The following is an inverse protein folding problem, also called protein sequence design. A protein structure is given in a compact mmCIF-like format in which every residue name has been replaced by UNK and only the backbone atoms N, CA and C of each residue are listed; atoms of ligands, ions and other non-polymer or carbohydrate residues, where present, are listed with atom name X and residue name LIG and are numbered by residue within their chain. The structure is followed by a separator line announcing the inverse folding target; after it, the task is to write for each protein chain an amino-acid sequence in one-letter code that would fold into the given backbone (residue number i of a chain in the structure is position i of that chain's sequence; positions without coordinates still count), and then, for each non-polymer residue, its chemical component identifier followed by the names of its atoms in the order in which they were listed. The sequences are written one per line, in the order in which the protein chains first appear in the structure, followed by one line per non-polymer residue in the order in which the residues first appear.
data_IF_692642751934
#
_entry.id   IF_692642751934
#
_cell.length_a   1.000
_cell.length_b   1.000
_cell.length_c   1.000
_cell.angle_alpha   90.00
_cell.angle_beta   90.00
_cell.angle_gamma   90.00
#
_symmetry.space_group_name_H-M   'P 1'
#
loop_
_entity.id
_entity.type
_entity.pdbx_description
1 polymer ?
#
# COMPACT_ATOMS: atom_id res chain seq x y z
N UNK A 1 -50.53 -18.93 -4.71
CA UNK A 1 -50.03 -17.80 -5.44
C UNK A 1 -50.86 -16.76 -4.83
N UNK A 2 -49.92 -15.96 -3.87
CA UNK A 2 -48.49 -14.95 -4.08
C UNK A 2 -47.75 -14.99 -2.67
N UNK A 3 -46.79 -15.00 -3.14
CA UNK A 3 -45.69 -14.27 -2.07
C UNK A 3 -45.86 -12.50 -2.18
N UNK A 4 -45.81 -11.76 -1.11
CA UNK A 4 -45.21 -10.38 -1.46
C UNK A 4 -43.94 -10.22 -0.86
N UNK A 5 -43.11 -9.97 -1.36
CA UNK A 5 -41.76 -9.77 -1.17
C UNK A 5 -41.42 -8.24 -0.66
N UNK A 6 -42.02 -8.28 1.11
CA UNK A 6 -41.42 -6.51 1.29
C UNK A 6 -40.09 -6.36 1.93
N UNK A 7 -39.65 -5.51 0.71
CA UNK A 7 -38.22 -4.59 1.38
C UNK A 7 -37.14 -5.53 1.30
N UNK A 8 -36.66 -5.25 -0.47
CA UNK A 8 -35.55 -4.69 -0.67
C UNK A 8 -35.24 -3.87 0.28
N UNK A 9 -33.58 -4.07 1.12
CA UNK A 9 -32.52 -2.92 1.63
C UNK A 9 -31.20 -3.35 0.36
N UNK A 10 -31.57 -2.25 -0.25
CA UNK A 10 -30.22 -2.27 -1.48
C UNK A 10 -28.90 -1.34 -0.87
N UNK A 11 -27.80 -1.99 -0.94
CA UNK A 11 -26.74 -1.51 -0.62
C UNK A 11 -25.73 -1.30 0.40
N UNK A 12 -25.66 -2.33 1.34
CA UNK A 12 -24.65 -3.00 2.12
C UNK A 12 -23.86 -4.05 1.25
N UNK A 13 -23.38 -3.59 0.19
CA UNK A 13 -22.28 -4.51 -0.15
C UNK A 13 -21.02 -3.81 0.68
N UNK A 14 -20.66 -5.08 2.24
CA UNK A 14 -19.35 -4.74 2.34
C UNK A 14 -18.71 -4.32 2.11
N UNK A 15 -18.23 -2.59 2.04
CA UNK A 15 -17.29 -2.31 1.47
C UNK A 15 -15.91 -3.21 0.75
N UNK A 16 -15.37 -3.12 -0.34
CA UNK A 16 -14.40 -2.94 -0.88
C UNK A 16 -13.56 -2.50 0.20
N UNK A 17 -13.09 -2.82 1.56
CA UNK A 17 -12.65 -2.25 2.56
C UNK A 17 -10.91 -1.62 1.59
N UNK A 18 -10.90 -0.86 2.03
CA UNK A 18 -9.65 -0.08 1.36
C UNK A 18 -8.99 0.19 2.67
N UNK A 19 -7.74 -1.22 1.90
CA UNK A 19 -7.06 -1.97 3.25
C UNK A 19 -5.92 -0.29 3.48
N UNK A 20 -6.28 0.58 4.66
CA UNK A 20 -5.94 1.38 5.37
C UNK A 20 -5.02 0.86 6.50
N UNK A 21 -3.84 1.41 6.22
CA UNK A 21 -2.55 0.72 7.21
C UNK A 21 -1.83 1.97 7.55
N UNK A 22 -2.28 2.05 9.57
CA UNK A 22 -2.02 3.08 9.91
C UNK A 22 -0.23 2.59 10.17
N UNK A 23 0.06 4.17 10.20
CA UNK A 23 1.92 3.67 10.00
C UNK A 23 2.41 4.95 10.84
N UNK A 24 3.49 5.26 11.46
CA UNK A 24 4.04 5.88 12.08
C UNK A 24 3.84 7.80 11.29
N UNK A 25 4.12 7.53 9.75
CA UNK A 25 4.34 8.43 9.21
C UNK A 25 2.67 9.16 8.92
N UNK A 26 1.74 7.96 9.01
CA UNK A 26 0.31 8.50 8.88
C UNK A 26 -0.13 7.06 7.95
N UNK A 27 -1.31 7.36 7.72
CA UNK A 27 -2.36 6.65 6.81
C UNK A 27 -1.86 6.04 5.72
N UNK A 28 -1.40 4.67 4.99
CA UNK A 28 -1.20 4.45 3.76
C UNK A 28 -2.36 3.47 3.34
N UNK A 29 -3.20 3.61 2.19
CA UNK A 29 -3.86 2.83 1.23
C UNK A 29 -3.56 1.96 0.36
N UNK A 30 -3.69 0.68 0.24
CA UNK A 30 -3.69 -0.32 -0.88
C UNK A 30 -3.96 0.85 -2.06
N UNK A 31 -3.06 1.18 -3.35
CA UNK A 31 -3.31 1.53 -4.46
C UNK A 31 -2.81 2.86 -4.34
N UNK A 32 -2.00 3.08 -3.41
CA UNK A 32 -1.37 4.79 -2.72
C UNK A 32 0.12 4.57 -3.49
N UNK A 33 0.57 5.26 -4.45
CA UNK A 33 1.59 5.32 -5.61
C UNK A 33 3.07 5.89 -3.99
N UNK A 34 4.25 5.07 -4.18
CA UNK A 34 5.18 4.86 -3.47
C UNK A 34 6.89 5.86 -4.56
N UNK A 35 7.18 7.37 -3.98
CA UNK A 35 7.86 8.28 -4.67
C UNK A 35 9.23 7.95 -3.43
N UNK A 36 10.15 7.89 -4.69
CA UNK A 36 11.37 7.95 -4.06
C UNK A 36 12.03 9.78 -3.67
N UNK A 37 13.05 9.55 -3.05
CA UNK A 37 13.07 11.20 -2.43
C UNK A 37 13.65 11.60 -4.17
N UNK A 38 13.72 11.15 -5.27
CA UNK A 38 13.57 12.69 -6.18
C UNK A 38 12.23 12.54 -6.71
N UNK A 39 11.08 11.99 -6.34
CA UNK A 39 10.17 12.52 -6.86
C UNK A 39 9.51 11.31 -8.04
N UNK A 40 10.81 10.26 -7.84
CA UNK A 40 10.02 9.08 -8.87
C UNK A 40 9.39 7.70 -8.04
N UNK A 41 8.52 7.70 -9.23
CA UNK A 41 7.68 6.79 -8.71
C UNK A 41 8.05 5.12 -8.79
N UNK A 42 8.24 4.60 -7.43
CA UNK A 42 9.19 3.06 -7.63
C UNK A 42 7.76 2.01 -7.56
N UNK A 43 6.94 2.02 -7.22
CA UNK A 43 5.43 1.22 -7.13
C UNK A 43 4.72 1.67 -6.69
N UNK A 44 3.42 0.88 -6.65
CA UNK A 44 2.35 1.02 -5.89
C UNK A 44 2.09 0.18 -4.45
N UNK A 45 1.78 0.45 -3.84
CA UNK A 45 1.30 -0.10 -2.06
C UNK A 45 0.26 -1.26 -2.67
N UNK A 46 0.92 -2.97 -2.64
CA UNK A 46 -0.35 -3.87 -2.40
C UNK A 46 -0.93 -3.94 -1.09
N UNK A 47 0.14 -3.70 -0.27
CA UNK A 47 -0.43 -4.11 1.15
C UNK A 47 0.91 -3.67 2.56
N UNK A 48 0.66 -3.86 3.46
CA UNK A 48 1.39 -3.63 4.73
C UNK A 48 1.36 -4.56 5.69
N UNK A 49 2.61 -5.21 5.60
CA UNK A 49 2.66 -6.14 6.87
C UNK A 49 3.87 -6.13 7.45
N UNK A 50 3.45 -6.36 8.80
CA UNK A 50 3.99 -5.87 10.02
C UNK A 50 4.93 -4.46 9.92
N UNK A 51 6.57 -4.52 9.79
CA UNK A 51 6.79 -3.07 9.20
C UNK A 51 7.15 -2.70 7.99
N UNK A 52 6.67 -3.41 7.23
CA UNK A 52 7.29 -3.02 5.42
C UNK A 52 5.53 -2.91 4.62
N UNK A 53 6.33 -2.06 3.52
CA UNK A 53 4.81 -2.02 2.71
C UNK A 53 5.26 -2.88 1.55
N UNK A 54 4.45 -3.86 0.96
CA UNK A 54 4.33 -4.27 -0.21
C UNK A 54 4.35 -3.87 -1.31
N UNK A 55 5.16 -3.68 -2.44
CA UNK A 55 4.70 -3.33 -3.35
C UNK A 55 4.40 -3.90 -4.80
N UNK A 56 3.20 -4.02 -5.63
CA UNK A 56 2.29 -4.49 -6.96
C UNK A 56 3.90 -4.76 -7.99
N UNK A 57 4.50 -3.82 -8.03
CA UNK A 57 5.21 -3.92 -8.81
C UNK A 57 6.45 -2.75 -8.97
N UNK A 58 7.77 -3.00 -8.89
CA UNK A 58 9.14 -2.23 -8.30
C UNK A 58 10.31 -2.79 -9.82
N UNK A 59 11.31 -1.57 -9.43
CA UNK A 59 12.22 -1.25 -10.43
C UNK A 59 12.63 -2.71 -10.29
N UNK A 60 12.23 -3.90 -11.33
CA UNK A 60 13.07 -4.98 -11.36
C UNK A 60 13.28 -6.85 -10.43
N UNK A 61 12.13 -6.46 -9.54
CA UNK A 61 11.63 -7.55 -9.15
C UNK A 61 9.98 -7.75 -8.78
N UNK A 62 9.99 -8.87 -8.84
CA UNK A 62 8.27 -9.34 -8.75
C UNK A 62 7.98 -8.82 -6.85
N UNK A 63 8.40 -8.91 -5.95
CA UNK A 63 8.56 -8.86 -4.68
C UNK A 63 9.32 -7.69 -3.79
N UNK A 64 8.90 -6.86 -4.66
CA UNK A 64 9.94 -4.83 -3.71
C UNK A 64 8.93 -4.79 -2.70
N UNK A 65 9.69 -4.70 -1.62
CA UNK A 65 9.32 -3.92 -0.40
C UNK A 65 9.81 -2.80 0.16
N UNK A 66 9.48 -2.10 0.99
CA UNK A 66 10.14 -0.83 1.46
C UNK A 66 9.46 -0.83 2.87
N UNK A 67 10.72 -0.54 3.82
CA UNK A 67 10.41 -0.33 5.71
C UNK A 67 9.42 0.76 5.47
N UNK A 68 8.44 0.40 6.67
CA UNK A 68 7.92 1.86 7.00
C UNK A 68 8.71 2.92 7.86
N UNK A 69 10.28 2.46 8.43
CA UNK A 69 10.84 3.30 8.45
C UNK A 69 11.64 4.31 7.58
N UNK A 70 11.51 4.11 6.84
CA UNK A 70 12.11 5.23 5.27
C UNK A 70 11.33 5.70 4.36
N UNK A 71 10.10 5.67 5.27
CA UNK A 71 8.72 6.80 4.72
C UNK A 71 9.05 8.11 5.69
N UNK A 72 9.23 9.25 5.19
CA UNK A 72 9.61 10.95 5.25
C UNK A 72 7.84 11.11 5.47
N UNK A 73 7.39 10.74 4.52
CA UNK A 73 6.04 11.56 5.15
C UNK A 73 5.12 10.64 3.94
N UNK A 74 3.59 10.99 4.13
CA UNK A 74 2.27 10.58 3.00
C UNK A 74 2.02 11.95 2.81
N UNK A 75 1.44 12.37 1.36
CA UNK A 75 1.21 13.28 0.92
C UNK A 75 -0.30 13.17 -0.20
N UNK A 76 -1.39 13.31 0.42
CA UNK A 76 -2.78 13.18 0.02
C UNK A 76 -2.53 11.19 -0.34
N UNK A 77 -2.61 10.54 -1.67
CA UNK A 77 -2.04 9.74 -2.34
C UNK A 77 -0.85 8.86 -2.75
N UNK A 78 0.22 9.79 -2.14
CA UNK A 78 1.49 9.45 -2.38
C UNK A 78 2.16 9.57 -1.07
N UNK A 79 2.57 7.90 -0.80
CA UNK A 79 3.90 7.82 -0.18
C UNK A 79 5.38 8.39 -0.28
N UNK A 80 5.88 9.27 0.39
CA UNK A 80 7.34 9.73 0.32
C UNK A 80 8.51 8.85 1.05
N UNK A 81 9.37 8.63 0.25
CA UNK A 81 11.21 7.90 0.74
C UNK A 81 11.37 9.18 1.31
N UNK A 82 12.06 8.86 2.21
CA UNK A 82 13.03 9.18 2.81
C UNK A 82 14.48 8.78 1.64
N UNK A 83 15.29 9.70 1.07
CA UNK A 83 16.45 10.03 -0.42
C UNK A 83 17.11 8.44 0.35
N UNK A 84 17.34 7.86 1.56
CA UNK A 84 18.09 6.43 1.65
C UNK A 84 17.06 4.97 0.61
N UNK A 85 16.05 5.10 0.03
CA UNK A 85 14.76 4.51 -1.03
C UNK A 85 15.55 3.86 -2.11
N UNK A 86 16.78 4.17 -2.08
CA UNK A 86 17.66 2.51 -2.88
C UNK A 86 17.23 1.56 -2.21
N UNK A 87 16.70 0.51 -3.14
CA UNK A 87 16.44 -0.53 -2.91
C UNK A 87 17.32 -2.02 -2.46
N UNK A 88 18.00 -1.45 -1.51
CA UNK A 88 19.32 -2.35 -0.82
C UNK A 88 19.16 -3.14 0.39
N UNK A 89 17.32 -3.49 0.50
CA UNK A 89 16.87 -4.65 1.35
C UNK A 89 16.31 -5.65 0.84
N UNK A 90 16.51 -6.63 0.68
CA UNK A 90 16.50 -7.37 -0.17
C UNK A 90 17.65 -8.24 -1.38
N UNK A 91 18.39 -7.94 -1.28
CA UNK A 91 19.98 -9.12 -1.35
C UNK A 91 19.90 -10.10 -0.29
N UNK A 92 18.98 -11.04 -0.95
CA UNK A 92 19.25 -12.32 0.57
C UNK A 92 20.41 -12.13 0.62
N UNK A 93 21.03 -11.89 1.38
CA UNK A 93 22.17 -12.66 2.34
C UNK A 93 21.85 -14.32 2.38
N UNK A 94 22.10 -15.51 1.45
CA UNK A 94 21.35 -16.43 1.70
C UNK A 94 23.06 -17.25 1.25
N UNK A 95 23.65 -17.89 2.30
CA UNK A 95 24.61 -18.23 2.05
C UNK A 95 24.39 -20.05 1.67
#
# INVERSE_FOLDING_TARGET
MSADPAIANPRSAPGQRQKKFRTFAGTIARGMVVLDANDRIIGEVDRVESDHIILVSGPGSPDYFVPLSLIDGISGSKVLLSGRGDAAFGLGATP
#
